data_IF_670075613309
#
_entry.id   IF_670075613309
#
_cell.length_a   1.000
_cell.length_b   1.000
_cell.length_c   1.000
_cell.angle_alpha   90.00
_cell.angle_beta   90.00
_cell.angle_gamma   90.00
#
_symmetry.space_group_name_H-M   'P 1'
#
loop_
_entity.id
_entity.type
_entity.pdbx_description
1 polymer ?
#
# COMPACT_ATOMS: atom_id res chain seq x y z
N UNK A 1 -24.32 37.65 -72.31
CA UNK A 1 -23.82 37.59 -71.35
C UNK A 1 -23.55 36.85 -70.03
N UNK A 2 -22.63 35.54 -69.78
CA UNK A 2 -22.73 34.38 -69.31
C UNK A 2 -22.17 34.66 -68.28
N UNK A 3 -22.26 34.47 -66.86
CA UNK A 3 -21.54 34.25 -65.55
C UNK A 3 -21.80 32.97 -65.22
N UNK A 4 -20.85 32.65 -64.95
CA UNK A 4 -20.65 30.88 -64.36
C UNK A 4 -20.38 30.88 -62.46
N UNK A 5 -21.00 30.47 -62.47
CA UNK A 5 -20.75 30.24 -60.66
C UNK A 5 -20.55 29.03 -60.60
N UNK A 6 -19.57 28.62 -60.11
CA UNK A 6 -18.43 28.09 -59.86
C UNK A 6 -18.85 26.95 -58.30
N UNK A 7 -19.30 25.77 -58.21
CA UNK A 7 -19.98 25.12 -56.82
C UNK A 7 -18.74 24.18 -56.69
N UNK A 8 -18.27 24.73 -55.20
CA UNK A 8 -17.09 23.92 -54.40
C UNK A 8 -18.20 22.73 -53.87
N UNK A 9 -17.65 21.52 -53.36
CA UNK A 9 -17.98 20.52 -52.99
C UNK A 9 -17.71 20.59 -51.38
N UNK A 10 -18.88 20.28 -51.08
CA UNK A 10 -18.77 20.18 -49.16
C UNK A 10 -18.14 19.12 -49.00
N UNK A 11 -16.88 19.01 -47.98
CA UNK A 11 -16.46 17.66 -47.82
C UNK A 11 -17.15 17.32 -46.40
N UNK A 12 -18.17 16.13 -46.46
CA UNK A 12 -18.54 15.57 -45.51
C UNK A 12 -17.93 14.82 -44.42
N UNK A 13 -17.60 15.89 -43.48
CA UNK A 13 -16.64 14.56 -42.13
C UNK A 13 -17.71 13.35 -41.74
N UNK A 14 -17.30 12.41 -41.80
CA UNK A 14 -17.23 11.23 -41.52
C UNK A 14 -17.25 10.95 -39.65
N UNK A 15 -18.00 11.03 -39.42
CA UNK A 15 -17.66 10.97 -37.78
C UNK A 15 -17.42 9.41 -37.68
N UNK A 16 -16.52 8.87 -37.03
CA UNK A 16 -15.74 7.87 -36.72
C UNK A 16 -16.33 7.49 -35.11
N UNK A 17 -17.54 7.08 -34.77
CA UNK A 17 -17.91 6.50 -33.22
C UNK A 17 -16.74 5.36 -33.02
N UNK A 18 -15.94 5.92 -32.33
CA UNK A 18 -15.13 4.95 -31.64
C UNK A 18 -15.43 3.81 -30.43
N UNK A 19 -15.79 2.55 -30.38
CA UNK A 19 -16.79 2.28 -29.26
C UNK A 19 -15.44 2.08 -28.04
N UNK A 20 -15.98 2.64 -26.98
CA UNK A 20 -15.26 2.48 -25.78
C UNK A 20 -15.41 1.12 -24.92
N UNK A 21 -14.10 0.79 -25.46
CA UNK A 21 -13.57 -0.79 -24.85
C UNK A 21 -13.54 -0.51 -23.55
N UNK A 22 -14.82 -1.08 -22.39
CA UNK A 22 -14.26 -1.07 -21.13
C UNK A 22 -13.27 -2.08 -20.75
N UNK A 23 -12.11 -1.39 -20.72
CA UNK A 23 -10.75 -1.74 -19.87
C UNK A 23 -10.66 -2.01 -18.15
N UNK A 24 -11.73 -3.40 -18.39
CA UNK A 24 -11.55 -4.13 -16.97
C UNK A 24 -9.96 -4.00 -16.27
N UNK A 25 -9.02 -3.31 -15.42
CA UNK A 25 -8.24 -3.46 -15.35
C UNK A 25 -7.97 -4.04 -14.12
N UNK A 26 -7.60 -5.25 -14.19
CA UNK A 26 -6.86 -6.34 -13.40
C UNK A 26 -5.65 -5.46 -13.06
N UNK A 27 -5.54 -5.53 -11.91
CA UNK A 27 -4.40 -4.81 -10.73
C UNK A 27 -3.53 -5.54 -10.69
N UNK A 28 -2.22 -5.43 -11.77
CA UNK A 28 -0.97 -5.80 -11.39
C UNK A 28 -0.52 -5.79 -10.52
N UNK A 29 0.21 -6.32 -10.06
CA UNK A 29 1.09 -6.08 -8.78
C UNK A 29 2.26 -6.05 -9.55
N UNK A 30 3.09 -4.51 -9.39
CA UNK A 30 3.95 -3.89 -9.89
C UNK A 30 5.36 -4.11 -8.87
N UNK A 31 5.77 -5.06 -9.46
CA UNK A 31 7.14 -5.92 -8.62
C UNK A 31 8.49 -5.26 -9.22
N UNK A 32 9.71 -4.56 -7.89
CA UNK A 32 10.37 -4.29 -8.62
C UNK A 32 11.61 -5.40 -7.48
N UNK A 33 13.24 -5.14 -7.57
CA UNK A 33 13.58 -6.01 -6.71
C UNK A 33 13.42 -5.42 -4.65
N UNK A 34 13.07 -4.79 -4.87
CA UNK A 34 12.87 -4.04 -4.20
C UNK A 34 11.48 -3.47 -2.83
N UNK A 35 11.30 -3.63 -3.77
CA UNK A 35 9.46 -3.38 -3.43
C UNK A 35 8.39 -3.85 -4.39
N UNK A 36 7.49 -4.22 -3.59
CA UNK A 36 5.79 -4.41 -3.98
C UNK A 36 4.71 -4.02 -4.50
N UNK A 37 3.77 -3.08 -4.98
CA UNK A 37 2.81 -2.30 -4.77
C UNK A 37 1.75 -3.84 -4.46
N UNK A 38 0.89 -3.85 -3.79
CA UNK A 38 -0.13 -4.64 -3.51
C UNK A 38 -1.55 -3.66 -3.51
N UNK A 39 -2.99 -4.61 -4.35
CA UNK A 39 -3.86 -3.55 -4.06
C UNK A 39 -4.74 -4.55 -3.48
N UNK A 40 -6.15 -4.65 -2.41
CA UNK A 40 -7.36 -5.31 -2.30
C UNK A 40 -8.02 -5.53 -3.04
N UNK A 41 -8.48 -6.65 -2.77
CA UNK A 41 -9.77 -7.10 -3.77
C UNK A 41 -10.85 -6.06 -3.59
N UNK A 42 -11.55 -6.01 -4.97
CA UNK A 42 -12.58 -4.93 -5.07
C UNK A 42 -13.54 -5.32 -4.14
N UNK A 43 -14.22 -4.19 -3.47
CA UNK A 43 -15.13 -4.76 -2.41
C UNK A 43 -14.73 -5.14 -1.15
N UNK A 44 -13.62 -4.79 -0.69
CA UNK A 44 -13.42 -5.47 0.76
C UNK A 44 -12.75 -4.06 1.45
N UNK A 45 -13.82 -3.58 1.90
CA UNK A 45 -14.04 -2.03 2.53
C UNK A 45 -13.75 -2.56 4.27
N UNK A 46 -14.80 -3.29 5.01
CA UNK A 46 -14.30 -3.77 6.35
C UNK A 46 -13.55 -4.76 6.00
N UNK A 47 -12.32 -4.88 8.13
CA UNK A 47 -11.90 -6.07 7.93
C UNK A 47 -10.58 -5.74 6.80
N UNK A 48 -10.30 -4.47 5.88
CA UNK A 48 -9.17 -4.52 5.47
C UNK A 48 -7.30 -4.93 6.16
N UNK A 49 -7.79 -4.51 7.67
CA UNK A 49 -6.16 -4.64 8.10
C UNK A 49 -6.13 -6.51 7.94
N UNK A 50 -7.42 -6.85 8.56
CA UNK A 50 -7.41 -8.79 8.34
C UNK A 50 -7.70 -9.53 6.84
N UNK A 51 -7.60 -8.69 6.10
CA UNK A 51 -7.03 -8.95 4.68
C UNK A 51 -5.55 -9.38 4.16
N UNK A 52 -5.22 -8.18 4.49
CA UNK A 52 -3.64 -7.67 4.27
C UNK A 52 -3.13 -9.13 5.35
N UNK A 53 -3.30 -9.08 6.61
CA UNK A 53 -2.62 -10.12 7.10
C UNK A 53 -2.91 -11.44 7.18
N UNK A 54 -3.79 -11.54 5.93
CA UNK A 54 -4.15 -13.36 5.62
C UNK A 54 -3.14 -13.61 4.40
N UNK A 55 -2.57 -12.50 4.15
CA UNK A 55 -1.95 -12.82 2.52
C UNK A 55 -0.46 -13.31 3.32
N UNK A 56 0.33 -12.71 4.49
CA UNK A 56 0.94 -13.10 4.98
C UNK A 56 0.61 -14.44 5.42
N UNK A 57 0.37 -14.96 5.90
CA UNK A 57 0.23 -16.67 6.48
C UNK A 57 0.99 -17.37 6.58
N UNK A 58 1.98 -18.18 6.94
CA UNK A 58 2.74 -18.57 6.70
C UNK A 58 4.61 -18.21 6.69
N UNK A 59 4.08 -16.66 6.74
CA UNK A 59 5.49 -15.81 7.05
C UNK A 59 5.13 -14.85 8.15
N UNK A 60 6.61 -14.43 9.06
CA UNK A 60 6.50 -13.15 9.94
C UNK A 60 6.75 -11.94 9.01
N UNK A 61 5.29 -11.21 9.82
CA UNK A 61 5.27 -9.73 8.88
C UNK A 61 5.06 -8.82 9.87
N UNK A 62 5.86 -7.76 9.63
CA UNK A 62 6.12 -6.10 10.63
C UNK A 62 4.98 -5.14 9.26
N UNK A 63 3.78 -5.20 10.10
CA UNK A 63 2.96 -4.24 9.51
C UNK A 63 3.07 -2.91 9.99
N UNK A 64 3.52 -1.62 8.97
CA UNK A 64 3.54 -0.25 9.87
C UNK A 64 2.78 0.27 8.99
N UNK A 65 1.37 1.21 9.46
CA UNK A 65 0.49 2.03 8.75
C UNK A 65 1.19 3.48 9.27
N UNK A 66 1.04 3.78 7.98
CA UNK A 66 2.17 5.34 7.59
C UNK A 66 1.14 6.45 6.17
N UNK A 67 1.65 7.50 6.48
CA UNK A 67 1.38 8.24 5.23
C UNK A 67 2.75 8.89 4.76
N UNK A 68 2.81 9.54 3.84
CA UNK A 68 3.65 10.23 3.51
C UNK A 68 4.14 11.71 3.88
N UNK A 69 3.05 12.32 4.45
CA UNK A 69 2.81 13.50 5.31
C UNK A 69 3.31 13.14 6.39
N UNK A 70 3.70 12.13 7.47
CA UNK A 70 3.76 11.84 8.51
C UNK A 70 5.12 11.98 8.68
N UNK A 71 5.32 12.99 9.69
CA UNK A 71 6.97 13.32 9.90
C UNK A 71 7.71 12.03 10.96
N UNK A 72 6.50 11.66 11.53
CA UNK A 72 7.26 10.77 12.76
C UNK A 72 7.92 9.82 12.09
N UNK A 73 6.48 8.81 11.43
CA UNK A 73 6.57 7.60 10.39
C UNK A 73 7.82 7.36 9.63
N UNK A 74 7.85 8.78 9.09
CA UNK A 74 9.54 8.68 7.99
C UNK A 74 10.43 8.81 8.95
N UNK A 75 10.57 9.07 10.08
CA UNK A 75 11.97 8.87 10.90
C UNK A 75 11.70 7.52 11.69
N UNK A 76 10.61 6.93 11.77
CA UNK A 76 10.68 5.53 12.18
C UNK A 76 11.20 4.60 11.07
N UNK A 77 10.76 4.83 10.03
CA UNK A 77 11.35 4.31 8.61
C UNK A 77 13.05 4.12 8.84
N UNK A 78 13.31 5.34 8.86
CA UNK A 78 15.08 5.16 9.27
C UNK A 78 15.21 4.52 10.15
N UNK A 79 14.75 4.35 11.44
CA UNK A 79 15.25 3.16 12.34
C UNK A 79 15.24 2.35 12.03
N UNK A 80 14.16 1.62 11.34
CA UNK A 80 13.49 0.35 10.99
C UNK A 80 14.58 -0.06 9.97
N UNK A 81 15.35 0.90 8.95
CA UNK A 81 15.77 0.53 8.05
C UNK A 81 17.06 -0.49 8.20
N UNK A 82 17.51 0.50 9.50
CA UNK A 82 19.05 -0.19 10.10
C UNK A 82 19.11 -1.51 10.60
N UNK A 83 17.68 -2.19 10.91
CA UNK A 83 17.64 -3.73 11.09
C UNK A 83 16.72 -4.22 10.32
N UNK A 84 16.16 -4.17 9.22
CA UNK A 84 15.93 -4.49 8.30
C UNK A 84 16.13 -5.50 7.42
N UNK A 85 17.71 -5.35 6.98
CA UNK A 85 18.11 -6.11 6.20
C UNK A 85 18.42 -7.37 6.81
N UNK A 86 18.66 -7.75 7.76
CA UNK A 86 19.50 -9.09 8.47
C UNK A 86 17.62 -9.65 8.85
N UNK A 87 16.86 -9.23 9.14
CA UNK A 87 15.08 -9.82 9.29
C UNK A 87 14.75 -10.27 8.46
N UNK A 88 15.26 -9.29 7.32
CA UNK A 88 14.48 -10.06 5.69
C UNK A 88 15.37 -11.11 5.08
N UNK A 89 16.73 -11.30 5.54
CA UNK A 89 17.33 -12.63 5.59
C UNK A 89 16.37 -13.78 6.08
N UNK A 90 15.98 -13.39 7.46
CA UNK A 90 15.53 -14.53 7.98
C UNK A 90 14.11 -14.92 7.95
N UNK A 91 13.35 -14.07 6.53
CA UNK A 91 12.19 -14.58 5.78
C UNK A 91 11.19 -13.34 6.43
N UNK A 92 11.40 -12.37 6.88
CA UNK A 92 10.39 -11.67 7.78
C UNK A 92 9.94 -10.44 6.33
N UNK A 93 8.90 -10.42 6.65
CA UNK A 93 8.28 -9.54 5.38
C UNK A 93 8.03 -7.60 6.19
N UNK A 94 8.31 -7.10 5.10
CA UNK A 94 7.83 -5.55 5.88
C UNK A 94 6.58 -5.02 5.00
N UNK A 95 5.34 -4.53 5.50
CA UNK A 95 3.98 -4.17 4.90
C UNK A 95 4.18 -3.05 5.47
N UNK A 96 3.50 -2.72 4.38
CA UNK A 96 3.63 -0.78 4.62
C UNK A 96 2.25 -0.76 4.31
N UNK A 97 1.23 0.19 4.67
CA UNK A 97 -0.31 0.50 4.95
C UNK A 97 -0.48 1.82 4.19
N UNK A 98 -0.57 2.67 3.79
CA UNK A 98 -1.35 4.07 3.69
C UNK A 98 -2.44 4.37 3.19
N UNK A 99 -2.84 5.31 3.59
CA UNK A 99 -4.55 5.63 2.23
C UNK A 99 -4.16 6.81 1.51
N UNK A 100 -5.31 7.13 0.57
CA UNK A 100 -5.39 8.10 -0.27
C UNK A 100 -5.06 9.25 -0.14
N UNK A 101 -4.62 9.89 1.23
CA UNK A 101 -4.98 11.03 2.37
C UNK A 101 -3.54 11.09 1.50
N UNK A 102 -2.48 10.07 1.18
CA UNK A 102 -1.25 10.13 1.08
C UNK A 102 -0.87 10.66 -0.58
N UNK A 103 -0.81 11.77 -1.06
CA UNK A 103 -0.72 11.82 -2.49
C UNK A 103 -0.37 11.20 -3.29
N UNK A 104 -0.88 10.57 -4.91
CA UNK A 104 -0.47 9.19 -5.07
C UNK A 104 1.05 9.67 -5.66
N UNK A 105 1.47 10.76 -6.48
CA UNK A 105 2.22 11.13 -7.15
C UNK A 105 3.59 10.96 -5.71
N UNK A 106 3.48 11.76 -4.47
CA UNK A 106 4.47 11.46 -3.16
C UNK A 106 4.81 10.30 -3.16
N UNK A 107 3.76 9.58 -3.34
CA UNK A 107 3.62 8.04 -2.71
C UNK A 107 4.92 7.44 -3.65
N UNK A 108 4.21 7.52 -4.82
CA UNK A 108 5.03 6.81 -5.93
C UNK A 108 6.46 7.23 -6.20
N UNK A 109 7.19 8.54 -5.44
CA UNK A 109 8.40 8.68 -5.30
C UNK A 109 8.70 8.27 -4.25
N UNK A 110 8.08 8.08 -3.29
CA UNK A 110 9.13 7.92 -1.76
C UNK A 110 9.04 5.89 -1.95
N UNK A 111 8.34 5.16 -2.53
CA UNK A 111 8.08 3.53 -2.33
C UNK A 111 9.16 2.60 -2.48
N UNK A 112 9.71 3.19 -3.82
CA UNK A 112 11.00 2.80 -4.08
C UNK A 112 12.41 2.81 -3.64
N UNK A 113 12.00 3.65 -2.76
CA UNK A 113 13.43 3.61 -1.07
C UNK A 113 13.00 3.06 -0.12
N UNK A 114 11.68 2.46 0.01
CA UNK A 114 11.23 2.16 0.80
C UNK A 114 11.08 0.43 0.71
N UNK A 115 11.76 -0.86 1.19
CA UNK A 115 12.08 -2.05 0.50
C UNK A 115 10.70 -2.91 1.33
N UNK A 116 9.80 -3.77 0.72
CA UNK A 116 9.09 -4.14 1.27
C UNK A 116 7.34 -4.46 0.24
N UNK A 117 6.68 -4.72 0.71
CA UNK A 117 5.66 -4.63 0.16
C UNK A 117 4.38 -3.47 0.77
N UNK A 118 3.50 -2.76 -0.62
CA UNK A 118 2.73 -1.57 -0.20
C UNK A 118 1.56 -1.37 -0.47
N UNK A 119 0.46 -1.30 -0.11
CA UNK A 119 -0.57 -1.20 -0.20
C UNK A 119 -1.05 0.43 0.48
N UNK A 120 -1.91 0.89 -1.03
CA UNK A 120 -2.50 2.26 -0.62
C UNK A 120 -3.96 2.25 -0.78
N UNK A 121 -4.43 2.33 0.28
CA UNK A 121 -6.36 2.38 0.36
C UNK A 121 -6.44 3.20 0.28
N UNK A 122 -7.90 2.82 -0.08
CA UNK A 122 -9.03 4.18 -1.05
C UNK A 122 -9.17 4.69 0.15
N UNK A 123 -9.90 5.85 0.20
CA UNK A 123 -10.14 6.84 1.05
C UNK A 123 -11.10 6.05 2.13
N UNK A 124 -11.85 5.01 1.87
CA UNK A 124 -13.02 4.70 2.61
C UNK A 124 -12.68 3.69 3.07
N UNK A 125 -11.72 2.72 2.26
CA UNK A 125 -10.77 2.10 3.66
C UNK A 125 -10.34 1.91 4.71
N UNK A 126 -9.42 3.57 4.69
CA UNK A 126 -8.34 3.71 4.86
C UNK A 126 -9.12 4.31 6.39
N UNK A 127 -10.22 5.03 6.37
CA UNK A 127 -11.50 5.48 7.45
C UNK A 127 -11.80 4.41 8.23
N UNK A 128 -12.37 3.19 7.35
CA UNK A 128 -12.58 1.91 8.32
C UNK A 128 -11.40 1.67 9.05
N UNK A 129 -10.28 1.15 8.05
CA UNK A 129 -9.35 0.82 9.37
C UNK A 129 -9.15 1.56 10.26
N UNK A 130 -8.96 3.12 10.37
CA UNK A 130 -8.79 3.62 11.20
C UNK A 130 -9.41 3.45 12.23
N UNK A 131 -10.64 3.58 12.05
CA UNK A 131 -12.05 3.32 12.99
C UNK A 131 -12.07 1.79 13.88
N UNK A 132 -11.91 0.82 12.57
CA UNK A 132 -12.41 -0.31 12.82
C UNK A 132 -11.26 -1.02 14.27
N UNK A 133 -9.80 -0.31 13.96
CA UNK A 133 -9.03 -0.93 14.58
C UNK A 133 -8.47 0.25 16.28
N UNK A 134 -9.53 1.42 16.50
CA UNK A 134 -9.13 2.16 17.11
C UNK A 134 -7.86 2.93 17.11
N UNK A 135 -7.48 3.01 15.57
CA UNK A 135 -6.16 3.79 15.61
C UNK A 135 -6.07 5.51 15.55
N UNK A 136 -5.73 5.64 17.19
CA UNK A 136 -5.86 7.61 16.73
C UNK A 136 -4.84 8.46 16.47
N UNK A 137 -4.15 7.51 15.97
CA UNK A 137 -2.85 8.62 15.17
C UNK A 137 -1.30 7.54 14.23
N UNK A 138 -1.06 8.03 13.51
CA UNK A 138 0.41 7.14 13.22
C UNK A 138 1.31 7.58 13.35
N UNK A 139 2.61 6.94 13.02
CA UNK A 139 2.45 5.41 12.98
C UNK A 139 2.50 4.29 13.97
N UNK A 140 1.67 3.67 13.60
CA UNK A 140 1.67 2.58 14.29
C UNK A 140 1.88 0.96 13.72
N UNK A 141 2.44 -0.10 14.48
CA UNK A 141 2.97 -1.46 14.54
C UNK A 141 1.83 -2.49 14.71
N UNK A 142 2.17 -3.50 13.98
CA UNK A 142 1.54 -5.22 14.15
C UNK A 142 2.46 -5.62 13.94
N UNK A 143 2.83 -6.76 14.97
CA UNK A 143 3.37 -7.95 14.22
C UNK A 143 2.92 -9.20 14.39
N UNK A 144 2.64 -10.01 13.29
CA UNK A 144 2.44 -11.06 12.86
C UNK A 144 3.07 -12.35 13.06
N UNK A 145 2.55 -13.72 13.60
CA UNK A 145 3.54 -14.96 13.59
C UNK A 145 3.37 -15.62 12.09
N UNK A 146 3.92 -16.88 11.57
CA UNK A 146 4.19 -17.39 10.83
C UNK A 146 2.07 -17.87 10.75
N UNK A 147 1.62 -18.32 11.67
CA UNK A 147 0.19 -18.74 12.06
C UNK A 147 -0.71 -17.86 12.42
N UNK A 148 -0.71 -16.32 11.60
CA UNK A 148 -1.53 -15.55 11.91
C UNK A 148 -1.63 -14.10 13.29
N UNK A 149 -1.59 -15.24 13.80
CA UNK A 149 -1.50 -14.84 15.34
C UNK A 149 -0.66 -13.60 15.81
N UNK A 150 -1.73 -12.64 16.70
CA UNK A 150 -0.51 -11.06 16.69
C UNK A 150 0.47 -11.61 17.58
N UNK A 151 2.40 -11.40 17.58
CA UNK A 151 3.30 -11.35 18.27
C UNK A 151 3.29 -9.50 18.93
N UNK A 152 3.06 -8.69 18.15
CA UNK A 152 2.73 -7.60 19.26
C UNK A 152 1.83 -6.78 18.30
N UNK A 153 1.66 -5.51 18.92
CA UNK A 153 0.54 -4.79 18.39
C UNK A 153 0.33 -3.35 19.48
N UNK A 154 0.80 -2.16 18.85
CA UNK A 154 0.42 -0.83 19.37
C UNK A 154 -0.70 -0.23 18.83
N UNK A 155 -1.70 -0.69 17.94
CA UNK A 155 -2.59 0.13 17.52
C UNK A 155 -3.22 0.80 17.95
N UNK A 156 -3.80 0.92 18.86
CA UNK A 156 -4.30 1.68 20.21
C UNK A 156 -3.64 2.83 20.64
N UNK A 157 -2.07 2.23 20.57
CA UNK A 157 -1.27 3.21 21.81
C UNK A 157 -0.88 4.29 20.51
N UNK A 158 -0.23 3.79 19.22
CA UNK A 158 0.48 5.04 18.49
C UNK A 158 2.07 4.83 19.00
N UNK A 159 2.70 5.60 17.86
CA UNK A 159 4.18 5.79 18.24
C UNK A 159 5.08 4.33 17.53
N UNK A 160 6.30 4.74 17.18
CA UNK A 160 7.40 3.91 17.03
C UNK A 160 7.76 3.02 18.34
N UNK A 161 7.78 2.10 18.92
CA UNK A 161 8.24 1.51 19.99
C UNK A 161 9.58 1.79 20.23
N UNK A 162 10.62 2.04 18.87
CA UNK A 162 12.08 1.56 19.23
C UNK A 162 12.39 0.15 18.36
N UNK A 163 13.77 0.36 18.10
CA UNK A 163 14.10 -1.40 17.53
C UNK A 163 14.61 -2.12 18.56
N UNK A 164 15.27 -1.47 19.69
CA UNK A 164 15.11 -2.58 20.84
C UNK A 164 13.58 -3.31 21.68
N UNK A 165 12.62 -2.87 21.47
CA UNK A 165 11.49 -3.51 21.65
C UNK A 165 10.91 -4.44 20.03
N UNK A 166 11.10 -3.77 19.05
CA UNK A 166 10.35 -4.42 17.71
C UNK A 166 11.79 -5.64 17.12
N UNK A 167 12.91 -5.41 17.50
CA UNK A 167 14.12 -6.75 16.37
C UNK A 167 13.56 -7.90 17.71
N UNK A 168 13.93 -7.93 19.33
CA UNK A 168 13.30 -8.92 19.61
C UNK A 168 12.09 -9.63 19.77
N UNK A 169 11.45 -9.04 19.40
CA UNK A 169 10.19 -9.55 19.04
C UNK A 169 10.00 -10.36 17.72
N UNK A 170 10.56 -9.74 16.50
CA UNK A 170 10.46 -10.46 15.31
C UNK A 170 11.46 -11.66 15.17
N UNK A 171 12.65 -11.22 16.04
CA UNK A 171 13.34 -12.87 15.63
C UNK A 171 12.76 -13.53 16.75
N UNK A 172 11.92 -13.46 17.84
CA UNK A 172 11.20 -14.35 18.92
C UNK A 172 10.42 -14.80 17.54
N UNK A 173 10.00 -14.45 16.79
CA UNK A 173 8.60 -14.92 15.87
C UNK A 173 9.10 -15.64 15.00
N UNK A 174 10.04 -15.78 14.21
CA UNK A 174 10.83 -16.40 13.63
C UNK A 174 11.03 -17.60 14.01
N UNK A 175 11.63 -17.55 14.91
CA UNK A 175 11.73 -18.96 16.03
C UNK A 175 10.74 -19.62 16.11
N UNK A 176 9.99 -19.20 16.65
CA UNK A 176 8.48 -19.70 16.56
C UNK A 176 7.79 -20.78 15.37
N UNK A 177 7.78 -22.02 15.53
CA UNK A 177 7.75 -23.26 14.81
C UNK A 177 5.74 -23.25 14.19
#
# INVERSE_FOLDING_TARGET
>A
MCTAVLGLPSCAQKKTTVPAKAETKTATAVKSETYTVKTLPAGVTADSLQAIEKEYKGSVALIDVWATWCPPCRRAMTMVDSIKPDLMKKGVKFVYITGETSPLETWNEMIPKIHGDHYRLTKEQWKTLMNEQGIPGIPVYKVINKDGSTAFSNLTEGGYPGNDVIKPILEAAVKKK
#
